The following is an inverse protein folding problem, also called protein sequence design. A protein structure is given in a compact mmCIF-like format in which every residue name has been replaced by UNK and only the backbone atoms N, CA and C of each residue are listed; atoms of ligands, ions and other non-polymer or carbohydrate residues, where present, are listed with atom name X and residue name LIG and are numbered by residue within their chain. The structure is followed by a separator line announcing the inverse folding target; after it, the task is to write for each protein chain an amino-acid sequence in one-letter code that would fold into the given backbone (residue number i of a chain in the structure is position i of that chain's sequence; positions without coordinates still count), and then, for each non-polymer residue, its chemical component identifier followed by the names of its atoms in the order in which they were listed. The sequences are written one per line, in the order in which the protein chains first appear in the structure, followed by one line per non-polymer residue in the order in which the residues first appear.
data_IF_837382866226
#
_entry.id   IF_837382866226
#
_cell.length_a   1.000
_cell.length_b   1.000
_cell.length_c   1.000
_cell.angle_alpha   90.00
_cell.angle_beta   90.00
_cell.angle_gamma   90.00
#
_symmetry.space_group_name_H-M   'P 1'
#
loop_
_entity.id
_entity.type
_entity.pdbx_description
1 polymer ?
#
# COMPACT_ATOMS: atom_id res chain seq x y z
N UNK A 1 11.98 -1.73 28.25
CA UNK A 1 10.81 -1.33 27.32
C UNK A 1 10.14 -0.27 27.76
N UNK A 2 10.56 1.11 27.74
CA UNK A 2 9.15 2.59 27.95
C UNK A 2 8.35 2.28 27.24
N UNK A 3 7.42 3.33 27.69
CA UNK A 3 6.20 3.67 26.71
C UNK A 3 5.97 4.46 25.54
N UNK A 4 7.80 5.12 25.62
CA UNK A 4 7.83 5.83 24.61
C UNK A 4 8.51 4.93 23.55
N UNK A 5 9.28 3.79 23.79
CA UNK A 5 9.99 3.30 22.72
C UNK A 5 9.18 2.34 21.90
N UNK A 6 7.94 1.95 22.91
CA UNK A 6 6.74 1.50 22.18
C UNK A 6 5.70 1.97 21.37
N UNK A 7 5.06 3.76 21.49
CA UNK A 7 5.05 4.62 21.21
C UNK A 7 5.54 4.29 19.59
N UNK A 8 7.22 4.57 19.19
CA UNK A 8 7.89 5.13 18.07
C UNK A 8 7.62 3.64 17.33
N UNK A 9 7.78 2.61 17.56
CA UNK A 9 7.81 1.38 16.87
C UNK A 9 5.97 1.13 16.46
N UNK A 10 5.30 1.48 17.04
CA UNK A 10 4.34 1.85 16.34
C UNK A 10 3.65 2.87 15.36
N UNK A 11 4.26 3.86 15.99
CA UNK A 11 4.09 5.05 15.10
C UNK A 11 5.28 4.81 13.37
N UNK A 12 6.23 3.88 13.62
CA UNK A 12 7.04 3.36 12.33
C UNK A 12 6.72 2.17 11.93
N UNK A 13 5.54 1.52 12.48
CA UNK A 13 5.27 0.73 11.95
C UNK A 13 4.05 1.20 11.08
N UNK A 14 3.22 2.09 11.41
CA UNK A 14 2.08 2.99 10.77
C UNK A 14 2.38 2.96 9.16
N UNK A 15 3.90 4.37 9.38
CA UNK A 15 4.09 4.99 8.99
C UNK A 15 4.69 4.45 7.18
N UNK A 16 5.01 3.02 7.90
CA UNK A 16 5.81 1.66 7.00
C UNK A 16 4.44 1.34 6.53
N UNK A 17 3.13 0.78 6.87
CA UNK A 17 2.28 0.55 6.48
C UNK A 17 1.60 0.96 5.30
N UNK A 18 1.76 2.78 5.23
CA UNK A 18 1.32 4.05 4.66
C UNK A 18 1.95 3.83 3.49
N UNK A 19 3.56 3.81 3.85
CA UNK A 19 3.91 3.97 2.43
C UNK A 19 4.01 2.84 1.58
N UNK A 20 4.02 0.94 1.65
CA UNK A 20 3.79 0.18 1.53
C UNK A 20 2.21 0.50 0.39
N UNK A 21 1.15 0.81 1.17
CA UNK A 21 0.18 1.22 0.57
C UNK A 21 -0.16 2.33 -0.56
N UNK A 22 0.27 3.17 -0.19
CA UNK A 22 0.66 4.70 -0.83
C UNK A 22 0.79 4.18 -2.37
N UNK A 23 1.43 3.32 -3.27
CA UNK A 23 1.30 3.30 -4.50
C UNK A 23 0.59 2.25 -4.81
N UNK A 24 -0.26 1.33 -4.43
CA UNK A 24 -1.56 0.82 -5.01
C UNK A 24 -2.74 1.90 -4.90
N UNK A 25 -3.13 2.56 -3.25
CA UNK A 25 -3.66 3.44 -3.87
C UNK A 25 -3.99 4.72 -4.36
N UNK A 26 -3.05 5.20 -4.57
CA UNK A 26 -2.73 6.51 -5.40
C UNK A 26 -3.38 5.77 -7.04
N UNK A 27 -2.67 4.85 -7.52
CA UNK A 27 -3.18 4.11 -9.22
C UNK A 27 -4.76 3.61 -8.73
N UNK A 28 -4.93 2.91 -7.98
CA UNK A 28 -6.55 2.34 -7.79
C UNK A 28 -7.33 3.35 -7.58
N UNK A 29 -6.81 4.54 -6.83
CA UNK A 29 -7.66 5.66 -7.15
C UNK A 29 -7.64 7.06 -8.52
N UNK A 30 -6.78 7.02 -9.36
CA UNK A 30 -6.10 7.64 -10.74
C UNK A 30 -7.17 6.61 -11.22
N UNK A 31 -7.00 5.62 -11.37
CA UNK A 31 -7.65 3.97 -12.43
C UNK A 31 -9.32 4.65 -12.32
N UNK A 32 -9.99 4.14 -11.12
CA UNK A 32 -10.76 4.02 -10.49
C UNK A 32 -11.64 5.42 -11.31
N UNK A 33 -11.20 6.51 -11.13
CA UNK A 33 -11.49 8.05 -11.14
C UNK A 33 -12.04 8.15 -12.97
N UNK A 34 -10.55 7.59 -13.58
CA UNK A 34 -10.99 7.43 -14.92
C UNK A 34 -11.70 6.71 -15.48
N UNK A 35 -11.94 5.24 -15.11
CA UNK A 35 -12.81 4.44 -15.93
C UNK A 35 -15.04 4.73 -15.24
N UNK A 36 -14.45 5.75 -14.11
CA UNK A 36 -16.18 6.23 -13.39
C UNK A 36 -16.40 6.91 -14.38
N UNK A 37 -15.55 8.11 -14.80
CA UNK A 37 -15.75 9.05 -16.04
C UNK A 37 -16.31 8.41 -17.34
N UNK A 38 -15.59 7.54 -17.70
CA UNK A 38 -16.13 7.28 -18.84
C UNK A 38 -17.19 6.44 -18.93
N UNK A 39 -17.55 5.31 -18.15
CA UNK A 39 -18.51 4.93 -17.38
C UNK A 39 -19.65 5.77 -17.58
N UNK A 40 -19.89 6.89 -16.72
CA UNK A 40 -20.61 8.10 -16.58
C UNK A 40 -20.96 8.82 -18.14
N UNK A 41 -19.62 8.65 -18.84
CA UNK A 41 -20.35 9.50 -20.43
C UNK A 41 -21.01 8.52 -20.81
N UNK A 42 -20.49 7.52 -21.13
CA UNK A 42 -21.04 6.14 -22.49
C UNK A 42 -22.44 5.80 -21.86
N UNK A 43 -22.89 6.29 -20.15
CA UNK A 43 -23.91 5.35 -19.96
C UNK A 43 -24.03 4.34 -19.72
N UNK A 44 -23.25 3.62 -19.54
CA UNK A 44 -22.65 2.03 -19.57
C UNK A 44 -22.14 2.15 -17.99
N UNK A 45 -22.98 1.29 -16.96
CA UNK A 45 -22.86 1.05 -15.74
C UNK A 45 -22.95 -0.12 -15.33
N UNK A 46 -21.99 -1.10 -16.26
CA UNK A 46 -21.81 -2.50 -16.03
C UNK A 46 -20.84 -2.93 -14.66
N UNK A 47 -20.84 -3.09 -14.06
CA UNK A 47 -20.24 -3.86 -12.85
C UNK A 47 -18.53 -4.20 -13.31
N UNK A 48 -18.81 -5.07 -14.14
CA UNK A 48 -17.83 -6.35 -14.86
C UNK A 48 -16.49 -4.98 -15.31
N UNK A 49 -16.91 -4.06 -16.01
CA UNK A 49 -16.00 -3.18 -16.71
C UNK A 49 -15.28 -1.99 -16.16
N UNK A 50 -15.49 -1.77 -14.40
CA UNK A 50 -15.01 -1.02 -13.43
C UNK A 50 -13.34 -2.54 -12.54
N UNK A 51 -14.06 -3.61 -13.12
CA UNK A 51 -13.79 -4.90 -11.62
C UNK A 51 -12.05 -4.84 -13.02
N UNK A 52 -12.49 -5.46 -14.26
CA UNK A 52 -11.20 -6.05 -14.93
C UNK A 52 -10.33 -5.49 -15.17
N UNK A 53 -10.10 -4.06 -15.77
CA UNK A 53 -9.15 -2.89 -15.57
C UNK A 53 -8.54 -2.44 -14.98
N UNK A 54 -9.09 -2.75 -13.36
CA UNK A 54 -8.39 -2.04 -12.37
C UNK A 54 -7.44 -3.34 -11.27
N UNK A 55 -8.06 -4.77 -11.43
CA UNK A 55 -7.25 -5.55 -11.43
C UNK A 55 -5.75 -5.62 -12.19
N UNK A 56 -5.92 -5.66 -13.71
CA UNK A 56 -4.61 -5.66 -14.26
C UNK A 56 -3.96 -4.59 -13.64
N UNK A 57 -4.36 -3.36 -13.71
CA UNK A 57 -3.43 -1.98 -13.11
C UNK A 57 -2.76 -2.45 -11.61
N UNK A 58 -3.82 -3.42 -10.96
CA UNK A 58 -3.42 -3.32 -9.25
C UNK A 58 -2.09 -4.54 -9.26
N UNK A 59 -2.42 -5.74 -10.60
CA UNK A 59 -1.40 -6.89 -10.78
C UNK A 59 -0.22 -6.30 -11.23
N UNK A 60 -0.07 -5.24 -12.79
CA UNK A 60 0.88 -4.48 -12.54
C UNK A 60 1.73 -3.60 -11.91
N UNK A 61 1.59 -2.74 -10.73
CA UNK A 61 1.69 -1.73 -9.79
C UNK A 61 2.30 -3.38 -8.84
N UNK A 62 2.11 -4.06 -8.77
CA UNK A 62 2.61 -5.12 -7.35
C UNK A 62 3.78 -5.87 -7.89
N UNK A 63 3.95 -5.88 -9.39
CA UNK A 63 4.79 -6.40 -10.19
C UNK A 63 6.10 -5.61 -9.83
N UNK A 64 5.74 -3.81 -10.36
CA UNK A 64 6.82 -3.51 -10.34
C UNK A 64 7.04 -2.48 -9.19
N UNK A 65 6.28 -2.76 -8.11
CA UNK A 65 6.58 -1.87 -7.09
C UNK A 65 6.60 -2.81 -5.76
N UNK A 66 6.46 -4.39 -5.85
CA UNK A 66 6.56 -5.51 -4.95
C UNK A 66 7.65 -6.21 -4.35
N UNK A 67 9.25 -5.37 -5.18
CA UNK A 67 10.24 -5.50 -4.62
C UNK A 67 10.35 -4.82 -3.40
N UNK A 68 10.25 -3.15 -3.80
CA UNK A 68 10.08 -2.38 -3.20
C UNK A 68 9.10 -2.14 -1.42
N UNK A 69 7.98 -2.70 -1.61
CA UNK A 69 7.66 -2.66 -0.22
C UNK A 69 7.76 -3.63 -0.05
N UNK A 70 8.60 -4.70 -0.60
CA UNK A 70 8.87 -6.04 0.39
C UNK A 70 10.15 -5.56 1.55
N UNK A 71 10.97 -4.85 0.83
CA UNK A 71 12.14 -4.12 1.11
C UNK A 71 11.67 -3.31 2.60
N UNK A 72 10.60 -2.65 2.32
CA UNK A 72 9.84 -1.66 3.55
C UNK A 72 9.50 -2.42 4.71
N UNK A 73 9.23 -3.98 4.28
CA UNK A 73 8.83 -4.43 5.51
C UNK A 73 9.61 -5.36 6.29
N UNK A 74 10.39 -5.69 5.22
CA UNK A 74 11.82 -6.34 5.75
C UNK A 74 12.84 -5.66 6.63
N UNK A 75 13.08 -3.99 6.34
CA UNK A 75 13.23 -2.89 7.11
C UNK A 75 13.00 -2.56 8.51
N UNK A 76 11.06 -2.55 8.60
CA UNK A 76 10.92 -2.56 9.67
C UNK A 76 10.72 -4.14 10.72
N UNK A 77 10.97 -4.89 9.93
CA UNK A 77 11.04 -5.78 10.74
C UNK A 77 12.16 -5.84 11.24
N UNK A 78 13.52 -5.41 10.45
CA UNK A 78 15.10 -5.69 11.29
C UNK A 78 14.78 -4.20 12.15
N UNK A 79 14.23 -3.31 11.78
CA UNK A 79 14.39 -1.95 13.28
C UNK A 79 13.29 -2.24 14.42
N UNK A 80 12.70 -3.11 13.97
CA UNK A 80 11.81 -3.82 15.65
C UNK A 80 12.72 -4.85 16.76
N UNK A 81 13.65 -5.72 15.34
CA UNK A 81 14.47 -6.66 16.25
C UNK A 81 15.74 -5.53 16.84
N UNK A 82 16.12 -4.97 16.08
CA UNK A 82 17.11 -3.85 16.64
C UNK A 82 16.50 -2.92 17.91
N UNK A 83 15.36 -2.90 18.16
CA UNK A 83 15.14 -2.38 19.26
C UNK A 83 14.68 -3.35 20.28
N UNK A 84 14.33 -4.48 19.88
CA UNK A 84 14.82 -5.81 21.05
C UNK A 84 15.75 -6.16 21.39
N UNK A 85 16.62 -6.04 20.45
CA UNK A 85 18.08 -6.69 21.13
C UNK A 85 19.25 -5.55 22.20
N UNK A 86 18.54 -4.36 21.48
CA UNK A 86 19.15 -3.18 22.62
C UNK A 86 18.71 -3.27 23.97
N UNK A 87 17.57 -3.84 24.13
CA UNK A 87 16.51 -3.66 25.40
C UNK A 87 16.66 -4.79 26.04
N UNK A 88 17.82 -5.72 25.90
CA UNK A 88 18.69 -7.00 26.99
C UNK A 88 20.27 -6.58 27.36
#
# INVERSE_FOLDING_TARGET
MNTIQLTEIFRDAVLTGFKVAAPILIVSILVGLFISIIQAATSINEQTMTFVPKLIVIALILVVFGGWMLQQMVDLVNRIFEFIGTSI
#
